data_IF_791638851240
#
_entry.id   IF_791638851240
#
_cell.length_a   1.000
_cell.length_b   1.000
_cell.length_c   1.000
_cell.angle_alpha   90.00
_cell.angle_beta   90.00
_cell.angle_gamma   90.00
#
_symmetry.space_group_name_H-M   'P 1'
#
loop_
_entity.id
_entity.type
_entity.pdbx_description
1 polymer ?
#
# COMPACT_ATOMS: atom_id res chain seq x y z
N UNK A 1 2.76 16.09 2.46
CA UNK A 1 3.16 17.67 2.42
C UNK A 1 4.37 16.98 1.34
N UNK A 2 3.81 17.07 -0.09
CA UNK A 2 4.65 16.65 -1.07
C UNK A 2 6.11 17.61 -1.21
N UNK A 3 7.07 16.98 -1.26
CA UNK A 3 8.23 17.68 -1.60
C UNK A 3 9.02 17.29 -3.08
N UNK A 4 9.56 17.86 -3.67
CA UNK A 4 9.82 17.63 -4.91
C UNK A 4 11.27 18.25 -5.87
N UNK A 5 12.03 17.40 -6.01
CA UNK A 5 13.08 17.75 -6.25
C UNK A 5 13.63 18.50 -7.53
N UNK A 6 12.63 18.45 -8.62
CA UNK A 6 12.76 18.25 -10.17
C UNK A 6 13.53 17.16 -11.02
N UNK A 7 13.96 16.01 -10.47
CA UNK A 7 14.91 14.96 -10.84
C UNK A 7 14.66 13.86 -10.91
N UNK A 8 13.60 13.40 -9.35
CA UNK A 8 12.92 12.10 -9.43
C UNK A 8 11.85 12.25 -10.13
N UNK A 9 11.05 12.91 -9.42
CA UNK A 9 9.50 13.46 -10.65
C UNK A 9 10.02 15.06 -11.53
N UNK A 10 9.52 15.80 -12.82
CA UNK A 10 9.60 16.68 -13.28
C UNK A 10 8.99 17.72 -12.94
N UNK A 11 8.90 18.08 -11.38
CA UNK A 11 8.56 19.27 -11.10
C UNK A 11 9.30 19.77 -9.82
N UNK A 12 8.98 20.80 -9.69
CA UNK A 12 9.57 21.08 -7.90
C UNK A 12 8.72 22.22 -7.52
N UNK A 13 8.22 21.80 -5.76
CA UNK A 13 6.92 22.41 -5.23
C UNK A 13 7.78 23.08 -3.77
N UNK A 14 8.61 22.73 -3.04
CA UNK A 14 9.06 22.99 -2.07
C UNK A 14 9.87 22.29 -0.65
N UNK A 15 10.81 22.63 -0.23
CA UNK A 15 11.60 21.64 0.69
C UNK A 15 11.91 22.84 1.99
N UNK A 16 12.33 22.29 3.27
CA UNK A 16 12.52 22.69 4.56
C UNK A 16 11.81 24.02 4.93
N UNK A 17 12.75 25.26 4.23
CA UNK A 17 11.58 26.11 4.75
C UNK A 17 10.56 26.65 4.34
N UNK A 18 9.50 26.01 3.96
CA UNK A 18 8.24 26.09 3.63
C UNK A 18 7.26 25.46 5.15
N UNK A 19 8.30 23.94 5.48
CA UNK A 19 7.85 23.00 6.35
C UNK A 19 7.79 23.79 7.54
N UNK A 20 8.96 24.60 8.16
CA UNK A 20 9.26 24.95 9.10
C UNK A 20 8.74 26.31 9.21
N UNK A 21 8.47 26.76 8.34
CA UNK A 21 7.01 28.39 8.27
C UNK A 21 5.62 27.22 8.71
N UNK A 22 5.52 26.17 8.37
CA UNK A 22 4.36 24.93 8.24
C UNK A 22 4.26 24.81 10.02
N UNK A 23 4.88 24.51 10.52
CA UNK A 23 5.28 23.85 11.73
C UNK A 23 5.35 25.15 12.50
N UNK A 24 5.59 26.40 12.10
CA UNK A 24 5.27 27.18 13.08
C UNK A 24 4.31 28.18 13.21
N UNK A 25 3.37 28.16 12.38
CA UNK A 25 2.36 28.38 12.11
C UNK A 25 0.88 27.43 12.44
N UNK A 26 1.54 26.44 12.71
CA UNK A 26 0.47 25.63 12.91
C UNK A 26 1.03 25.00 14.06
N UNK A 27 0.83 24.79 15.22
CA UNK A 27 1.42 24.25 16.67
C UNK A 27 0.75 22.64 16.42
N UNK A 28 1.95 21.64 16.60
CA UNK A 28 1.17 20.40 16.91
C UNK A 28 0.76 19.73 15.36
N UNK A 29 1.00 19.97 14.22
CA UNK A 29 0.53 19.32 13.24
C UNK A 29 1.43 18.11 13.14
N UNK A 30 0.90 17.59 12.95
CA UNK A 30 1.55 16.19 12.30
C UNK A 30 2.08 16.14 10.74
N UNK A 31 3.04 16.38 10.44
CA UNK A 31 3.70 16.50 9.02
C UNK A 31 4.10 15.36 8.50
N UNK A 32 3.72 14.47 7.71
CA UNK A 32 3.98 13.36 6.51
C UNK A 32 4.47 13.91 5.53
N UNK A 33 6.27 13.92 5.30
CA UNK A 33 6.72 14.82 4.10
C UNK A 33 7.22 13.39 3.22
N UNK A 34 6.34 13.87 2.23
CA UNK A 34 6.50 12.81 1.28
C UNK A 34 7.44 13.00 0.09
N UNK A 35 8.74 12.21 0.01
CA UNK A 35 9.65 12.85 -0.36
C UNK A 35 10.16 12.35 -1.74
N UNK A 36 9.58 12.87 -3.07
CA UNK A 36 9.80 12.33 -4.12
C UNK A 36 10.85 13.55 -4.71
N UNK A 37 12.23 12.70 -3.84
CA UNK A 37 13.51 13.71 -4.28
C UNK A 37 14.61 12.15 -4.62
N UNK A 38 15.31 12.40 -5.55
CA UNK A 38 16.70 11.61 -5.94
C UNK A 38 17.44 11.10 -5.20
N UNK A 39 17.91 11.57 -4.20
CA UNK A 39 18.87 11.45 -3.13
C UNK A 39 18.10 11.64 -1.79
N UNK A 40 17.34 10.84 -0.97
CA UNK A 40 16.10 11.17 0.05
C UNK A 40 17.01 11.47 1.61
N UNK A 41 18.07 10.64 1.51
CA UNK A 41 19.01 10.39 2.37
C UNK A 41 20.08 11.92 3.06
N UNK A 42 19.72 12.34 1.95
CA UNK A 42 20.61 13.84 2.21
C UNK A 42 19.38 14.73 2.77
N UNK A 43 18.06 14.67 2.97
CA UNK A 43 17.08 15.72 3.14
C UNK A 43 16.85 14.92 5.48
N UNK A 44 16.90 14.22 4.96
CA UNK A 44 16.40 13.76 6.48
C UNK A 44 16.60 14.49 7.73
N UNK A 45 17.95 15.19 7.75
CA UNK A 45 17.73 16.18 8.85
C UNK A 45 17.39 17.36 8.45
N UNK A 46 17.69 17.70 7.61
CA UNK A 46 16.88 19.39 7.07
C UNK A 46 15.08 18.80 7.40
N UNK A 47 14.75 17.81 7.15
CA UNK A 47 12.86 17.92 7.26
C UNK A 47 12.55 17.71 8.67
N UNK A 48 14.03 16.80 9.05
CA UNK A 48 13.43 16.28 10.93
C UNK A 48 13.30 18.25 11.75
N UNK A 49 15.04 18.73 11.11
CA UNK A 49 15.10 20.08 12.08
C UNK A 49 13.80 21.55 11.52
N UNK A 50 12.60 21.25 10.36
CA UNK A 50 11.80 21.70 9.86
C UNK A 50 10.52 21.29 10.89
N UNK A 51 11.04 20.53 11.33
CA UNK A 51 9.33 19.76 12.23
C UNK A 51 8.82 18.67 11.30
N UNK A 52 9.36 18.25 10.51
CA UNK A 52 8.60 16.98 9.60
C UNK A 52 8.28 16.03 11.21
N UNK A 53 7.30 15.02 10.73
CA UNK A 53 7.15 14.01 11.95
C UNK A 53 7.55 12.95 11.28
N UNK A 54 6.78 12.71 9.93
CA UNK A 54 7.08 11.22 9.25
C UNK A 54 7.84 11.99 7.87
N UNK A 55 9.00 11.21 7.39
CA UNK A 55 9.49 11.37 6.59
C UNK A 55 9.25 9.79 5.23
N UNK A 56 8.52 10.30 4.28
CA UNK A 56 8.09 8.97 3.49
C UNK A 56 8.74 9.06 2.05
N UNK A 57 10.22 8.19 1.84
CA UNK A 57 10.99 7.99 0.75
C UNK A 57 10.55 7.02 -0.04
N UNK A 58 10.83 7.41 -1.50
CA UNK A 58 10.62 6.14 -2.47
C UNK A 58 11.47 5.18 -3.14
N UNK A 59 11.14 4.07 -2.38
CA UNK A 59 11.94 2.28 -2.79
C UNK A 59 12.98 2.86 -3.84
N UNK A 60 12.48 3.99 -5.16
CA UNK A 60 12.97 3.77 -6.31
C UNK A 60 14.14 4.83 -6.13
N UNK A 61 14.15 5.65 -4.83
CA UNK A 61 15.16 6.61 -4.87
C UNK A 61 16.60 6.72 -3.80
N UNK A 62 16.96 4.81 -4.12
CA UNK A 62 17.56 4.63 -3.42
C UNK A 62 18.17 3.06 -3.56
N UNK A 63 19.55 3.07 -3.51
CA UNK A 63 19.75 1.09 -3.33
C UNK A 63 20.09 1.08 -2.08
N UNK A 64 20.05 1.77 -0.97
CA UNK A 64 19.82 1.15 0.69
C UNK A 64 18.89 1.59 1.21
N UNK A 65 17.83 1.73 1.32
CA UNK A 65 16.35 1.86 1.65
C UNK A 65 16.65 1.39 3.50
N UNK A 66 17.24 0.58 3.74
CA UNK A 66 17.72 0.33 5.21
C UNK A 66 18.40 1.19 5.91
N UNK A 67 19.53 1.84 5.11
CA UNK A 67 20.22 3.13 6.02
C UNK A 67 19.55 4.39 5.15
N UNK A 68 18.61 4.64 4.29
CA UNK A 68 17.70 5.47 4.42
C UNK A 68 16.43 5.37 6.08
N UNK A 69 16.05 4.34 5.76
CA UNK A 69 15.34 4.23 7.75
C UNK A 69 16.15 4.34 8.54
N UNK A 70 17.31 3.79 8.86
CA UNK A 70 17.94 4.17 10.41
C UNK A 70 18.55 5.63 10.37
N UNK A 71 19.15 6.30 9.12
CA UNK A 71 18.54 7.66 9.24
C UNK A 71 17.50 8.07 9.77
N UNK A 72 16.12 8.35 9.28
CA UNK A 72 15.11 8.74 9.50
C UNK A 72 14.82 8.33 11.05
N UNK A 73 15.24 7.22 11.46
CA UNK A 73 14.47 6.89 12.66
C UNK A 73 15.61 7.34 13.86
N UNK A 74 16.93 7.95 13.82
CA UNK A 74 18.08 8.30 14.34
C UNK A 74 17.61 9.83 14.91
N UNK A 75 16.60 10.68 13.44
CA UNK A 75 16.13 11.75 13.99
C UNK A 75 14.89 12.02 14.70
N UNK A 76 14.30 10.43 14.62
CA UNK A 76 13.00 10.34 15.64
C UNK A 76 11.97 10.75 14.91
N UNK A 77 12.20 11.27 13.46
CA UNK A 77 10.55 11.17 12.54
C UNK A 77 9.92 9.45 12.14
N UNK A 78 8.93 9.32 12.40
CA UNK A 78 8.78 8.19 11.50
C UNK A 78 9.12 7.93 10.41
N UNK A 79 9.42 6.58 10.04
CA UNK A 79 10.13 6.03 8.92
C UNK A 79 8.78 5.43 7.60
N UNK A 80 9.00 5.69 6.43
CA UNK A 80 8.17 5.43 5.90
C UNK A 80 8.30 5.28 4.37
N UNK A 81 7.94 4.26 3.53
CA UNK A 81 8.26 3.56 2.19
C UNK A 81 7.64 4.06 0.77
N UNK A 82 7.65 4.96 0.16
CA UNK A 82 7.04 4.56 -0.96
C UNK A 82 6.68 3.99 -2.02
N UNK A 83 6.08 3.21 -3.27
CA UNK A 83 6.35 2.83 -4.25
C UNK A 83 5.34 2.95 -5.17
N UNK A 84 5.89 3.67 -6.27
CA UNK A 84 5.61 3.91 -7.50
C UNK A 84 4.25 2.93 -8.56
N UNK A 85 3.23 3.61 -9.16
CA UNK A 85 2.72 2.61 -9.76
C UNK A 85 3.13 1.45 -10.87
N UNK A 86 3.96 1.22 -10.93
CA UNK A 86 5.32 0.45 -11.60
C UNK A 86 5.73 -0.58 -10.69
N UNK A 87 6.18 -0.06 -9.67
CA UNK A 87 7.11 -1.21 -8.52
C UNK A 87 5.98 -2.39 -8.07
N UNK A 88 6.04 -3.41 -8.50
CA UNK A 88 5.68 -4.18 -7.46
C UNK A 88 5.46 -4.37 -5.94
N UNK A 89 4.54 -4.64 -5.21
CA UNK A 89 4.48 -4.55 -3.76
C UNK A 89 5.43 -5.82 -3.29
N UNK A 90 5.88 -6.48 -4.12
CA UNK A 90 6.86 -7.69 -3.75
C UNK A 90 8.27 -7.00 -3.58
N UNK A 91 8.16 -5.82 -4.46
CA UNK A 91 9.81 -5.09 -4.15
C UNK A 91 10.00 -4.97 -2.48
N UNK A 92 9.25 -4.42 -1.77
CA UNK A 92 8.88 -4.56 -0.40
C UNK A 92 9.55 -5.36 0.14
N UNK A 93 10.64 -5.92 1.18
CA UNK A 93 11.23 -7.04 1.67
C UNK A 93 10.65 -7.01 2.81
N UNK A 94 10.62 -8.05 3.43
CA UNK A 94 9.64 -8.52 4.84
C UNK A 94 10.86 -7.94 6.03
N UNK A 95 11.70 -7.38 5.58
CA UNK A 95 12.72 -6.89 6.83
C UNK A 95 12.22 -5.43 6.54
N UNK A 96 12.18 -5.07 5.27
CA UNK A 96 11.92 -3.45 5.10
C UNK A 96 10.36 -3.06 5.44
N UNK A 97 9.77 -3.98 5.39
CA UNK A 97 8.09 -3.55 5.76
C UNK A 97 8.15 -3.80 7.57
N UNK A 98 9.09 -4.70 8.15
CA UNK A 98 9.39 -4.47 9.59
C UNK A 98 9.88 -3.21 10.33
N UNK A 99 10.73 -2.97 9.59
CA UNK A 99 11.80 -1.50 9.49
C UNK A 99 11.18 -0.22 9.48
N UNK A 100 9.71 0.09 8.96
CA UNK A 100 9.04 1.14 8.17
C UNK A 100 7.68 1.47 9.73
N UNK A 101 7.61 2.43 9.77
CA UNK A 101 6.38 2.53 10.29
C UNK A 101 4.91 2.45 9.76
N UNK A 102 4.84 2.80 8.03
CA UNK A 102 4.31 3.23 7.38
C UNK A 102 5.05 2.83 5.86
N UNK A 103 3.94 1.90 4.75
CA UNK A 103 4.31 2.26 3.45
C UNK A 103 3.39 2.91 2.56
N UNK A 104 3.62 3.32 1.46
CA UNK A 104 2.75 4.14 0.87
C UNK A 104 2.35 3.82 -0.32
N UNK A 105 1.36 3.27 -0.99
CA UNK A 105 1.26 2.78 -2.32
C UNK A 105 0.68 4.09 -3.79
N UNK A 106 1.65 4.43 -4.10
CA UNK A 106 0.71 6.17 -5.08
C UNK A 106 -0.29 5.33 -5.85
N UNK A 107 -1.14 6.10 -6.15
CA UNK A 107 -2.66 5.35 -7.50
C UNK A 107 -2.49 6.27 -8.59
N UNK A 108 -1.45 7.07 -8.74
CA UNK A 108 -0.93 8.35 -9.66
C UNK A 108 0.87 7.95 -9.61
N UNK A 109 1.08 8.53 -11.13
CA UNK A 109 2.15 8.70 -11.36
C UNK A 109 2.66 10.21 -10.55
N UNK A 110 3.64 10.17 -9.67
CA UNK A 110 4.03 11.40 -8.77
C UNK A 110 4.41 11.87 -9.33
N UNK A 111 4.37 13.80 -8.96
CA UNK A 111 4.86 14.72 -9.66
C UNK A 111 3.83 15.74 -10.23
N UNK A 112 2.24 15.23 -10.39
CA UNK A 112 1.66 16.82 -10.66
C UNK A 112 0.14 15.99 -9.60
N UNK A 113 -0.28 16.90 -9.17
CA UNK A 113 -1.82 16.72 -8.76
C UNK A 113 -3.13 16.67 -9.58
N UNK A 114 -4.02 16.30 -9.34
CA UNK A 114 -5.33 16.21 -9.83
C UNK A 114 -5.73 15.30 -11.56
N UNK A 115 -4.82 14.24 -10.86
CA UNK A 115 -4.45 13.01 -12.14
C UNK A 115 -5.62 12.06 -11.75
N UNK A 116 -6.21 11.07 -12.67
CA UNK A 116 -6.92 9.88 -12.36
C UNK A 116 -6.54 9.08 -11.51
N UNK A 117 -6.93 8.57 -10.57
CA UNK A 117 -6.86 7.56 -9.98
C UNK A 117 -6.92 5.98 -10.31
N UNK A 118 -5.92 5.48 -10.36
CA UNK A 118 -5.20 3.94 -10.84
C UNK A 118 -5.51 2.39 -10.60
N UNK A 119 -7.05 2.12 -10.46
CA UNK A 119 -7.73 1.05 -9.47
C UNK A 119 -6.70 0.08 -9.46
N UNK A 120 -6.11 -0.34 -10.04
CA UNK A 120 -4.92 -0.95 -10.78
C UNK A 120 -3.66 -1.26 -9.79
N UNK A 121 -3.74 -0.46 -8.91
CA UNK A 121 -2.93 -0.52 -7.45
C UNK A 121 -3.61 -0.91 -6.77
N UNK A 122 -4.84 -0.99 -6.82
CA UNK A 122 -5.54 -1.58 -5.16
C UNK A 122 -4.51 -3.13 -5.33
N UNK A 123 -4.39 -4.63 -6.25
CA UNK A 123 -3.69 -5.52 -5.59
C UNK A 123 -2.62 -5.09 -5.01
N UNK A 124 -1.97 -3.96 -4.71
CA UNK A 124 -0.70 -4.23 -4.38
C UNK A 124 -0.81 -3.99 -2.63
N UNK A 125 -2.02 -2.93 -2.29
CA UNK A 125 -2.92 -2.59 -1.27
C UNK A 125 -3.34 -3.89 -0.03
N UNK A 126 -3.95 -4.26 -1.20
CA UNK A 126 -4.41 -5.71 -0.54
C UNK A 126 -3.45 -7.03 -0.32
N UNK A 127 -2.18 -6.75 -1.13
CA UNK A 127 -1.17 -7.70 -0.75
C UNK A 127 -0.33 -7.30 0.28
N UNK A 128 0.08 -5.84 0.67
CA UNK A 128 0.69 -5.34 1.72
C UNK A 128 -0.06 -5.81 2.98
N UNK A 129 -0.77 -4.90 3.19
CA UNK A 129 -1.89 -5.33 4.08
C UNK A 129 -2.25 -6.48 4.46
N UNK A 130 -2.05 -7.72 3.64
CA UNK A 130 -2.15 -9.40 4.26
C UNK A 130 -0.72 -9.35 5.19
N UNK A 131 0.40 -9.12 4.17
CA UNK A 131 1.54 -9.48 4.44
C UNK A 131 2.09 -8.44 5.38
N UNK A 132 1.40 -7.32 6.22
CA UNK A 132 1.55 -6.61 7.44
C UNK A 132 0.61 -6.36 7.72
N UNK A 133 -0.45 -7.00 9.04
CA UNK A 133 -1.46 -6.74 8.75
C UNK A 133 -1.65 -5.73 9.91
N UNK A 134 -1.02 -5.20 10.85
CA UNK A 134 -0.71 -3.93 11.78
C UNK A 134 -0.02 -2.85 11.01
N UNK A 135 0.64 -2.57 10.18
CA UNK A 135 1.41 -1.65 9.57
C UNK A 135 0.47 -0.71 9.31
N UNK A 136 0.67 0.83 9.16
CA UNK A 136 0.19 1.63 8.33
C UNK A 136 0.17 1.52 6.66
N UNK A 137 -1.24 1.29 5.93
CA UNK A 137 -0.69 1.38 4.68
C UNK A 137 -1.23 2.97 4.10
N UNK A 138 -0.64 3.23 3.40
CA UNK A 138 -1.35 5.01 2.66
C UNK A 138 -1.12 4.67 1.15
N UNK A 139 -2.42 5.35 0.76
CA UNK A 139 -2.48 5.48 -0.70
C UNK A 139 -2.53 6.68 -1.04
N UNK A 140 -2.26 7.55 -2.07
CA UNK A 140 -1.77 9.06 -2.51
C UNK A 140 -2.14 9.09 -4.11
N UNK A 141 -2.97 9.62 -4.39
CA UNK A 141 -3.16 10.02 -5.82
C UNK A 141 -5.00 9.65 -6.23
N UNK A 142 -5.42 10.83 -6.32
CA UNK A 142 -7.14 10.36 -6.98
C UNK A 142 -7.96 10.26 -6.22
N UNK A 143 -7.42 9.73 -4.92
CA UNK A 143 -8.56 9.60 -3.66
C UNK A 143 -9.23 10.81 -3.43
N UNK A 144 -10.96 9.91 -3.31
CA UNK A 144 -11.80 10.81 -2.82
C UNK A 144 -13.21 10.55 -2.60
N UNK A 145 -14.25 11.15 -2.62
CA UNK A 145 -15.30 10.49 -2.14
C UNK A 145 -15.90 9.31 -3.50
N UNK A 146 -15.48 9.43 -4.15
CA UNK A 146 -15.47 8.32 -5.38
C UNK A 146 -15.11 7.41 -5.51
N UNK A 147 -13.81 7.09 -4.66
CA UNK A 147 -12.84 6.28 -4.74
C UNK A 147 -12.17 5.83 -3.72
N UNK A 148 -12.84 6.24 -2.61
CA UNK A 148 -12.58 5.59 -1.11
C UNK A 148 -12.84 4.31 -0.63
N UNK A 149 -13.68 4.05 -0.99
CA UNK A 149 -14.50 2.90 -0.68
C UNK A 149 -12.90 1.41 -1.43
N UNK A 150 -12.51 1.76 -2.75
CA UNK A 150 -11.90 0.87 -3.63
C UNK A 150 -10.19 0.76 -2.93
N UNK A 151 -10.06 1.71 -2.07
CA UNK A 151 -8.62 2.08 -1.20
C UNK A 151 -9.13 1.13 0.03
N UNK A 152 -9.89 1.56 1.15
CA UNK A 152 -10.13 1.22 2.51
C UNK A 152 -10.36 -0.06 2.44
N UNK A 153 -11.38 -0.70 1.02
CA UNK A 153 -11.77 -2.30 1.18
C UNK A 153 -10.50 -3.04 0.89
N UNK A 154 -9.68 -2.25 0.03
CA UNK A 154 -8.24 -2.95 -0.01
C UNK A 154 -7.70 -3.11 0.63
N UNK A 155 -7.72 -2.70 2.18
CA UNK A 155 -7.00 -2.45 3.44
C UNK A 155 -6.09 -1.32 3.85
N UNK A 156 -6.17 -0.16 3.03
CA UNK A 156 -5.60 1.26 2.81
C UNK A 156 -6.23 2.00 4.83
N UNK A 157 -5.62 2.26 5.31
CA UNK A 157 -5.70 3.16 6.74
C UNK A 157 -5.74 4.52 6.96
N UNK A 158 -4.31 4.57 5.99
CA UNK A 158 -3.94 6.43 5.75
C UNK A 158 -4.54 6.77 4.32
N UNK A 159 -4.87 7.96 4.12
CA UNK A 159 -5.45 8.24 2.83
C UNK A 159 -5.44 10.10 2.84
N UNK A 160 -4.69 9.61 1.59
CA UNK A 160 -4.10 11.46 1.16
C UNK A 160 -5.21 12.02 0.03
N UNK A 161 -5.73 12.81 0.06
CA UNK A 161 -6.45 13.96 0.04
C UNK A 161 -6.50 14.81 -0.53
N UNK A 162 -6.08 15.73 -1.97
CA UNK A 162 -5.97 17.19 -2.09
C UNK A 162 -6.87 17.63 -2.99
N UNK A 163 -6.91 17.50 -4.46
CA UNK A 163 -8.33 18.44 -4.73
C UNK A 163 -9.81 18.30 -4.11
N UNK A 164 -9.96 16.63 -3.88
CA UNK A 164 -10.97 16.30 -3.36
C UNK A 164 -11.65 17.10 -1.86
N UNK A 165 -10.78 17.53 -1.31
CA UNK A 165 -10.80 18.41 0.10
C UNK A 165 -10.78 19.91 -0.81
N UNK A 166 -9.86 20.34 -0.82
CA UNK A 166 -9.28 21.62 -1.22
C UNK A 166 -9.98 22.02 -2.19
N UNK A 167 -10.70 21.86 -3.02
CA UNK A 167 -11.44 22.64 -4.33
C UNK A 167 -13.12 22.17 -3.55
N UNK A 168 -13.26 21.57 -2.47
CA UNK A 168 -14.70 21.17 -1.66
C UNK A 168 -14.91 22.56 -0.98
N UNK A 169 -16.36 23.36 -0.68
CA UNK A 169 -16.51 24.13 -0.58
C UNK A 169 -17.21 23.61 1.27
N UNK A 170 -17.29 22.42 1.43
CA UNK A 170 -16.90 22.09 2.84
C UNK A 170 -16.40 20.90 2.99
N UNK A 171 -14.51 20.96 3.44
CA UNK A 171 -13.86 20.12 2.81
C UNK A 171 -13.61 19.54 4.69
N UNK A 172 -14.37 20.09 6.05
CA UNK A 172 -14.67 19.05 6.22
C UNK A 172 -15.20 17.95 6.27
N UNK A 173 -16.05 18.35 5.64
CA UNK A 173 -17.54 17.32 5.53
C UNK A 173 -16.81 16.04 4.66
N UNK A 174 -16.04 15.93 3.84
CA UNK A 174 -15.33 15.39 2.92
C UNK A 174 -14.24 14.53 3.54
N UNK A 175 -13.84 15.25 4.42
CA UNK A 175 -12.42 14.33 5.70
C UNK A 175 -13.32 13.36 6.34
N UNK A 176 -14.91 13.41 6.96
CA UNK A 176 -15.48 13.30 7.95
C UNK A 176 -16.05 11.95 6.94
N UNK A 177 -16.43 12.26 5.94
CA UNK A 177 -17.13 10.96 4.90
C UNK A 177 -15.57 10.14 4.52
N UNK A 178 -14.10 10.97 3.97
CA UNK A 178 -13.82 9.61 3.53
C UNK A 178 -13.08 8.81 5.14
N UNK A 179 -12.60 9.30 6.25
CA UNK A 179 -12.89 8.41 7.54
C UNK A 179 -13.48 7.74 7.13
N UNK A 180 -15.01 8.10 8.11
CA UNK A 180 -16.19 7.16 8.11
C UNK A 180 -16.03 5.48 7.05
N UNK A 181 -15.65 5.89 6.42
CA UNK A 181 -15.27 4.80 5.28
C UNK A 181 -14.56 3.88 5.42
N UNK A 182 -13.40 4.81 5.75
CA UNK A 182 -12.22 3.75 6.16
C UNK A 182 -12.76 3.32 7.20
N UNK A 183 -12.89 3.70 8.25
CA UNK A 183 -12.68 3.17 9.63
C UNK A 183 -13.97 1.76 9.55
N UNK A 184 -14.95 2.05 8.82
CA UNK A 184 -16.08 1.19 8.37
C UNK A 184 -15.31 -0.16 7.54
N UNK A 185 -14.55 -0.31 6.75
CA UNK A 185 -13.45 -1.08 6.03
C UNK A 185 -12.95 -1.82 7.04
N UNK A 186 -12.04 -1.19 7.66
CA UNK A 186 -10.95 -1.42 8.89
C UNK A 186 -11.38 -2.75 9.51
N UNK A 187 -12.56 -2.17 10.40
CA UNK A 187 -13.55 -3.11 11.34
C UNK A 187 -14.19 -4.20 11.03
N UNK A 188 -14.58 -3.94 9.35
CA UNK A 188 -14.92 -5.30 8.85
C UNK A 188 -13.51 -6.07 8.25
N UNK A 189 -12.70 -5.93 8.11
CA UNK A 189 -11.44 -6.50 7.77
C UNK A 189 -10.64 -7.44 8.71
N UNK A 190 -11.04 -6.22 10.20
CA UNK A 190 -10.40 -7.43 11.06
C UNK A 190 -11.60 -8.11 11.84
N UNK A 191 -12.84 -8.03 11.46
CA UNK A 191 -14.15 -8.92 11.75
C UNK A 191 -13.93 -10.25 10.77
N UNK A 192 -13.14 -10.00 9.49
CA UNK A 192 -13.51 -11.24 8.91
C UNK A 192 -11.78 -11.81 8.67
N UNK A 193 -10.89 -11.17 9.25
CA UNK A 193 -9.98 -11.95 9.94
C UNK A 193 -10.03 -12.58 11.19
N UNK A 194 -10.27 -12.22 11.91
CA UNK A 194 -11.17 -12.81 13.05
C UNK A 194 -11.81 -14.52 12.87
N UNK A 195 -12.96 -14.19 12.24
CA UNK A 195 -13.77 -15.54 11.34
C UNK A 195 -12.75 -16.36 10.88
N UNK A 196 -11.73 -16.11 10.06
CA UNK A 196 -10.58 -16.83 9.06
C UNK A 196 -9.80 -17.40 9.97
N UNK A 197 -9.56 -16.65 10.96
CA UNK A 197 -8.58 -17.76 12.17
C UNK A 197 -9.37 -18.10 12.63
N UNK A 198 -10.26 -18.63 13.41
CA UNK A 198 -11.25 -19.60 13.64
C UNK A 198 -12.03 -20.83 12.32
N UNK A 199 -11.20 -20.50 11.28
CA UNK A 199 -11.70 -21.56 10.11
C UNK A 199 -12.79 -21.62 9.47
N UNK A 200 -13.67 -19.99 9.79
CA UNK A 200 -15.08 -20.03 9.33
C UNK A 200 -14.51 -19.93 7.36
N UNK A 201 -15.96 -20.50 6.68
CA UNK A 201 -15.88 -19.34 4.98
C UNK A 201 -16.51 -18.47 5.11
N UNK A 202 -15.39 -16.98 4.81
CA UNK A 202 -15.77 -15.39 4.06
C UNK A 202 -16.37 -15.98 2.52
N UNK A 203 -17.62 -15.61 2.24
CA UNK A 203 -17.71 -15.62 0.63
C UNK A 203 -17.53 -13.47 0.97
N UNK A 204 -16.89 -13.44 0.39
CA UNK A 204 -16.20 -11.83 -0.43
C UNK A 204 -17.18 -10.89 -1.34
N UNK A 205 -17.75 -10.79 -1.02
CA UNK A 205 -19.33 -10.11 -2.03
C UNK A 205 -19.25 -8.43 -1.79
N UNK A 206 -17.77 -7.79 -1.69
CA UNK A 206 -17.95 -6.37 -1.63
C UNK A 206 -18.68 -5.43 -2.57
N UNK A 207 -19.99 -5.20 -2.65
CA UNK A 207 -20.56 -4.80 -3.73
C UNK A 207 -20.44 -2.82 -3.54
N UNK A 208 -19.65 -2.87 -4.43
CA UNK A 208 -19.40 -1.09 -4.90
C UNK A 208 -20.37 -0.69 -5.27
N UNK A 209 -20.50 0.88 -5.50
CA UNK A 209 -21.42 1.73 -6.01
C UNK A 209 -21.32 2.99 -6.92
N UNK A 210 -20.96 2.27 -8.17
CA UNK A 210 -20.52 3.38 -9.23
C UNK A 210 -21.80 4.08 -9.75
N UNK A 211 -21.42 5.31 -9.79
CA UNK A 211 -22.20 6.12 -10.54
C UNK A 211 -24.34 5.83 -10.14
N UNK A 212 -24.41 5.65 -8.55
CA UNK A 212 -26.24 4.98 -8.44
C UNK A 212 -26.15 3.58 -8.99
N UNK A 213 -25.56 3.44 -9.93
CA UNK A 213 -25.88 1.40 -10.53
C UNK A 213 -24.84 0.66 -10.01
N UNK A 214 -25.82 -0.28 -9.42
CA UNK A 214 -24.80 -1.59 -8.71
C UNK A 214 -23.82 -2.55 -9.99
N UNK A 215 -22.76 -2.13 -10.06
CA UNK A 215 -21.76 -2.45 -10.59
C UNK A 215 -21.44 -3.73 -9.98
N UNK A 216 -21.62 -5.50 -10.33
CA UNK A 216 -21.52 -6.31 -9.61
C UNK A 216 -19.66 -6.65 -10.09
N UNK A 217 -18.77 -6.00 -9.06
CA UNK A 217 -17.47 -6.09 -8.99
C UNK A 217 -17.24 -7.20 -8.51
N UNK A 218 -16.59 -8.92 -8.75
CA UNK A 218 -16.23 -9.87 -8.14
C UNK A 218 -15.02 -9.30 -7.75
N UNK A 219 -15.13 -9.29 -6.30
CA UNK A 219 -13.46 -8.66 -5.51
C UNK A 219 -12.65 -9.58 -5.41
N UNK A 220 -12.86 -10.97 -5.82
CA UNK A 220 -12.10 -12.37 -5.64
C UNK A 220 -10.15 -12.03 -5.55
N UNK A 221 -9.78 -10.56 -6.47
CA UNK A 221 -8.43 -10.39 -6.64
C UNK A 221 -7.82 -9.59 -6.10
N UNK A 222 -8.89 -8.69 -5.84
CA UNK A 222 -8.65 -7.00 -4.87
C UNK A 222 -8.50 -6.97 -3.48
N UNK A 223 -9.21 -7.77 -2.63
CA UNK A 223 -9.23 -7.99 -1.49
C UNK A 223 -7.53 -8.42 -0.53
N UNK A 224 -7.60 -8.17 0.66
CA UNK A 224 -5.90 -8.84 1.33
C UNK A 224 -6.39 -10.02 1.17
N UNK A 225 -7.79 -10.22 1.46
CA UNK A 225 -8.38 -12.12 1.99
C UNK A 225 -8.26 -12.87 0.37
N UNK A 226 -7.84 -12.19 -0.51
CA UNK A 226 -8.13 -12.68 -1.78
C UNK A 226 -6.42 -13.31 -1.99
N UNK A 227 -5.58 -13.50 -1.07
CA UNK A 227 -4.19 -13.31 -0.55
C UNK A 227 -4.22 -14.64 0.32
N UNK A 228 -5.07 -15.82 0.27
CA UNK A 228 -5.00 -16.55 1.83
C UNK A 228 -3.81 -17.05 2.57
N UNK A 229 -3.19 -17.24 1.95
CA UNK A 229 -1.71 -17.38 2.14
C UNK A 229 -0.80 -17.32 3.13
N UNK A 230 -1.30 -16.11 3.28
CA UNK A 230 -0.93 -14.69 4.36
C UNK A 230 -1.91 -15.33 6.14
N UNK A 231 -3.17 -15.65 5.91
CA UNK A 231 -3.98 -15.64 7.13
C UNK A 231 -3.85 -17.41 7.26
N UNK A 232 -2.62 -18.06 6.98
CA UNK A 232 -2.57 -19.49 7.06
C UNK A 232 -1.87 -19.46 7.95
N UNK A 233 -2.35 -20.64 9.50
CA UNK A 233 -1.13 -21.36 10.29
C UNK A 233 -0.40 -21.40 9.92
N UNK A 234 1.26 -21.50 10.80
CA UNK A 234 2.36 -21.99 10.23
C UNK A 234 1.95 -23.64 10.03
N UNK A 235 0.99 -24.29 10.84
CA UNK A 235 0.84 -25.48 10.74
C UNK A 235 -0.14 -25.82 9.13
N UNK A 236 -0.61 -25.08 9.00
CA UNK A 236 -1.68 -24.82 7.69
C UNK A 236 -0.70 -24.86 6.41
N UNK A 237 -0.07 -23.70 6.38
CA UNK A 237 0.88 -23.60 5.45
C UNK A 237 1.84 -25.06 5.13
N UNK A 238 2.14 -25.34 6.43
CA UNK A 238 3.29 -26.85 6.21
C UNK A 238 2.57 -28.18 5.91
N UNK A 239 1.41 -28.12 6.55
CA UNK A 239 0.42 -28.87 5.60
C UNK A 239 0.53 -29.35 3.95
N UNK A 240 -0.45 -27.88 3.57
CA UNK A 240 -0.35 -27.66 1.90
C UNK A 240 0.97 -27.86 1.20
N UNK A 241 1.90 -27.67 1.73
CA UNK A 241 3.75 -27.49 1.11
C UNK A 241 3.73 -29.23 0.88
N UNK A 242 3.54 -29.80 1.69
CA UNK A 242 3.56 -31.67 2.28
C UNK A 242 2.69 -32.07 0.94
N UNK A 243 0.94 -31.72 0.79
CA UNK A 243 0.14 -32.33 -0.01
C UNK A 243 0.88 -32.00 -1.51
N UNK A 244 1.47 -30.58 -1.69
CA UNK A 244 1.83 -30.20 -3.14
C UNK A 244 3.20 -31.18 -3.64
N UNK A 245 4.22 -31.10 -2.50
CA UNK A 245 5.17 -31.98 -2.73
C UNK A 245 4.79 -33.42 -2.76
N UNK A 246 4.00 -34.10 -1.95
CA UNK A 246 3.39 -35.53 -2.97
C UNK A 246 2.69 -35.61 -3.44
N UNK A 247 1.99 -34.64 -4.46
CA UNK A 247 1.36 -34.59 -5.68
C UNK A 247 2.10 -34.13 -6.78
N UNK A 248 3.42 -34.09 -6.17
CA UNK A 248 4.41 -33.90 -7.48
C UNK A 248 4.98 -35.18 -7.64
N UNK A 249 5.51 -35.43 -6.39
CA UNK A 249 6.25 -37.08 -6.18
C UNK A 249 5.27 -37.89 -7.25
N UNK A 250 4.17 -38.09 -7.39
CA UNK A 250 2.96 -38.70 -7.44
C UNK A 250 3.07 -38.79 -9.22
N UNK A 251 3.34 -37.80 -9.46
CA UNK A 251 2.98 -37.37 -10.95
C UNK A 251 1.57 -36.35 -11.12
N UNK A 252 1.04 -36.32 -10.31
CA UNK A 252 0.09 -35.79 -10.34
C UNK A 252 0.08 -33.97 -10.17
N UNK A 253 -1.28 -33.52 -11.03
CA UNK A 253 -0.88 -31.98 -11.17
C UNK A 253 -1.59 -30.98 -9.54
N UNK A 254 -0.54 -30.43 -9.21
CA UNK A 254 -1.04 -29.97 -7.52
C UNK A 254 -2.22 -29.12 -7.83
N UNK A 255 -3.31 -29.43 -6.97
CA UNK A 255 -4.53 -28.14 -7.06
C UNK A 255 -4.11 -26.70 -6.76
N UNK A 256 -5.04 -26.29 -7.17
CA UNK A 256 -4.52 -24.55 -7.09
C UNK A 256 -4.52 -24.28 -5.62
N UNK A 257 -5.00 -24.67 -5.08
CA UNK A 257 -4.81 -24.57 -3.27
C UNK A 257 -3.45 -25.04 -2.86
N UNK A 258 -3.14 -26.20 -3.30
CA UNK A 258 -1.78 -26.74 -3.30
C UNK A 258 -0.29 -26.00 -3.70
N UNK A 259 -0.52 -25.47 -4.93
CA UNK A 259 0.10 -24.71 -5.35
C UNK A 259 0.38 -23.44 -4.65
N UNK A 260 -0.65 -22.52 -4.29
CA UNK A 260 -0.47 -21.76 -3.50
C UNK A 260 0.25 -22.17 -1.94
N UNK A 261 0.60 -23.16 -2.01
CA UNK A 261 1.45 -23.39 -0.37
C UNK A 261 2.94 -23.20 -0.57
N UNK A 262 3.32 -23.30 -1.94
CA UNK A 262 4.93 -23.70 -2.93
C UNK A 262 6.09 -22.37 -3.42
N UNK A 263 5.69 -20.78 -2.93
CA UNK A 263 6.07 -20.12 -3.83
C UNK A 263 7.33 -19.06 -2.74
N UNK A 264 8.45 -20.20 -2.93
CA UNK A 264 9.86 -19.92 -2.67
C UNK A 264 10.73 -20.35 -3.90
N UNK A 265 9.50 -20.93 -5.33
CA UNK A 265 10.68 -20.91 -6.39
C UNK A 265 10.15 -20.11 -7.87
N UNK A 266 10.82 -19.60 -8.19
CA UNK A 266 10.42 -18.73 -9.14
C UNK A 266 9.62 -19.70 -10.20
N UNK A 267 8.21 -19.39 -10.17
CA UNK A 267 7.60 -20.15 -11.27
C UNK A 267 7.52 -19.15 -12.58
N UNK A 268 8.52 -18.89 -13.54
CA UNK A 268 8.69 -18.26 -14.53
C UNK A 268 7.44 -19.30 -15.28
N UNK A 269 6.63 -18.68 -15.86
CA UNK A 269 5.47 -18.95 -17.04
C UNK A 269 6.57 -20.11 -18.01
N UNK A 270 6.18 -21.14 -18.06
CA UNK A 270 7.03 -21.94 -19.53
C UNK A 270 6.07 -21.01 -20.68
N UNK A 271 6.72 -20.62 -21.52
CA UNK A 271 6.59 -20.06 -22.73
C UNK A 271 5.66 -21.46 -23.74
N UNK A 272 4.54 -21.45 -24.09
CA UNK A 272 4.53 -22.76 -24.79
C UNK A 272 4.92 -22.21 -26.10
N UNK A 273 6.11 -23.33 -26.51
CA UNK A 273 6.18 -23.41 -27.66
C UNK A 273 5.52 -23.61 -29.07
N UNK A 274 4.60 -22.84 -29.63
CA UNK A 274 4.05 -23.54 -30.30
C UNK A 274 5.16 -23.82 -32.20
N UNK A 275 5.69 -25.07 -32.07
CA UNK A 275 6.15 -25.56 -33.33
C UNK A 275 5.04 -25.98 -34.31
N UNK A 276 4.68 -25.65 -35.51
CA UNK A 276 3.86 -26.01 -36.19
C UNK A 276 3.96 -27.32 -36.93
N UNK A 277 2.73 -27.91 -37.53
CA UNK A 277 2.75 -28.33 -38.75
C UNK A 277 1.16 -27.59 -39.64
#
# INVERSE_FOLDING_TARGET
>A
MDIMDGHFVPNIVMGAPVIASVSKAVPNIFMDCHMMVSDPGNWVKDISEAGGASYTFHLEATDDPMDVVRQIKATKMRAAVAINPGTPASEISDELGKAVDMILVMTVWPGAGGQKFMKECMPKVAELRARFPDLDVEVDGGVGPKTIDRCADAGANIIVAGTAIFNHSSPKDVIKFLRTRCDEAQERIKRERERIARGESVDHEIKHYEDGRKSGWHSGAITPLSYPRVYMSASKREKLRRESQGALERGERPTMSSLQGMSGLSITPAASAVEGK
#
